data_IF_489057094529
#
_entry.id   IF_489057094529
#
_cell.length_a   1.000
_cell.length_b   1.000
_cell.length_c   1.000
_cell.angle_alpha   90.00
_cell.angle_beta   90.00
_cell.angle_gamma   90.00
#
_symmetry.space_group_name_H-M   'P 1'
#
loop_
_entity.id
_entity.type
_entity.pdbx_description
1 polymer ?
#
# COMPACT_ATOMS: atom_id res chain seq x y z
N UNK A 1 -5.99 -14.95 -95.92
CA UNK A 1 -5.12 -14.15 -95.61
C UNK A 1 -5.77 -13.10 -94.95
N UNK A 2 -5.53 -12.97 -93.47
CA UNK A 2 -6.25 -11.89 -92.40
C UNK A 2 -5.93 -10.60 -92.95
N UNK A 3 -6.68 -9.52 -92.47
CA UNK A 3 -6.24 -8.17 -92.87
C UNK A 3 -5.23 -7.57 -91.93
N UNK A 4 -5.42 -7.59 -90.92
CA UNK A 4 -4.34 -7.70 -89.88
C UNK A 4 -3.04 -7.69 -90.09
N UNK A 5 -2.53 -9.00 -90.33
CA UNK A 5 -1.31 -9.38 -91.32
C UNK A 5 -1.12 -8.49 -92.77
N UNK A 6 -1.18 -8.57 -93.06
CA UNK A 6 -1.49 -7.42 -94.22
C UNK A 6 -1.07 -5.93 -94.05
N UNK A 7 -1.85 -5.66 -93.20
CA UNK A 7 -1.83 -4.41 -92.21
C UNK A 7 0.18 -4.32 -91.71
N UNK A 8 0.19 -5.36 -90.87
CA UNK A 8 1.40 -5.52 -90.09
C UNK A 8 2.51 -5.38 -91.18
N UNK A 9 2.52 -6.45 -92.41
CA UNK A 9 3.48 -6.27 -93.25
C UNK A 9 3.84 -4.83 -94.12
N UNK A 10 3.01 -4.15 -94.48
CA UNK A 10 3.03 -3.13 -94.97
C UNK A 10 3.91 -1.80 -94.00
N UNK A 11 3.60 -2.65 -93.06
CA UNK A 11 4.07 -1.33 -92.01
C UNK A 11 5.04 -1.33 -91.27
N UNK A 12 5.40 -2.77 -91.52
CA UNK A 12 6.88 -3.62 -90.96
C UNK A 12 8.30 -2.24 -90.64
N UNK A 13 8.41 -1.92 -92.23
CA UNK A 13 9.50 -0.94 -92.29
C UNK A 13 9.62 0.06 -92.05
N UNK A 14 8.51 0.69 -91.27
CA UNK A 14 7.77 2.03 -90.16
C UNK A 14 8.19 1.66 -88.71
N UNK A 15 7.86 0.50 -88.93
CA UNK A 15 8.21 -0.01 -87.37
C UNK A 15 9.53 -0.34 -86.61
N UNK A 16 9.89 -0.85 -87.75
CA UNK A 16 11.82 -1.13 -87.69
C UNK A 16 12.41 -0.16 -87.69
N UNK A 17 12.30 1.42 -88.23
CA UNK A 17 13.26 2.40 -88.18
C UNK A 17 13.17 2.77 -86.49
N UNK A 18 14.28 2.30 -86.57
CA UNK A 18 14.93 3.01 -84.69
C UNK A 18 15.07 4.13 -84.61
N UNK A 19 14.39 4.96 -84.05
CA UNK A 19 14.89 6.77 -84.15
C UNK A 19 15.87 6.84 -83.37
N UNK A 20 17.36 7.51 -84.10
CA UNK A 20 18.25 8.05 -82.89
C UNK A 20 17.92 8.65 -81.64
N UNK A 21 17.76 7.99 -80.51
CA UNK A 21 17.14 8.33 -79.45
C UNK A 21 18.18 9.34 -78.96
N UNK A 22 18.18 10.83 -78.06
CA UNK A 22 19.31 11.52 -77.87
C UNK A 22 19.38 10.88 -76.46
N UNK A 23 20.34 9.45 -76.07
CA UNK A 23 20.32 9.18 -74.60
C UNK A 23 20.88 10.13 -73.85
N UNK A 24 21.83 10.99 -74.36
CA UNK A 24 22.50 12.29 -73.20
C UNK A 24 21.98 13.13 -73.12
N UNK A 25 21.26 13.73 -73.98
CA UNK A 25 19.72 14.67 -73.82
C UNK A 25 18.96 14.37 -72.49
N UNK A 26 18.76 12.80 -72.70
CA UNK A 26 17.74 12.55 -71.41
C UNK A 26 18.56 12.60 -70.11
N UNK A 27 19.28 11.81 -70.29
CA UNK A 27 20.48 11.56 -68.84
C UNK A 27 20.67 13.16 -68.35
N UNK A 28 21.08 14.53 -68.75
CA UNK A 28 21.20 15.30 -68.63
C UNK A 28 19.93 15.92 -67.73
N UNK A 29 18.49 15.64 -68.58
CA UNK A 29 17.40 16.50 -67.56
C UNK A 29 17.31 15.65 -66.26
N UNK A 30 17.42 14.36 -66.29
CA UNK A 30 17.63 13.29 -65.44
C UNK A 30 18.82 13.92 -64.31
N UNK A 31 19.79 13.62 -64.06
CA UNK A 31 20.50 14.19 -63.23
C UNK A 31 20.41 15.94 -62.84
N UNK A 32 20.07 16.30 -63.54
CA UNK A 32 19.42 17.83 -63.14
C UNK A 32 18.99 18.32 -62.25
N UNK A 33 17.88 17.26 -61.84
CA UNK A 33 16.64 17.12 -61.11
C UNK A 33 17.00 16.30 -60.01
N UNK A 34 18.14 15.80 -59.81
CA UNK A 34 18.60 15.26 -58.54
C UNK A 34 19.82 15.74 -57.56
N UNK A 35 20.53 16.30 -58.60
CA UNK A 35 21.47 17.42 -57.65
C UNK A 35 20.78 18.79 -56.60
N UNK A 36 18.83 19.12 -57.29
CA UNK A 36 18.84 20.25 -56.58
C UNK A 36 17.98 19.78 -55.69
N UNK A 37 17.82 18.76 -54.98
CA UNK A 37 17.11 18.59 -53.65
C UNK A 37 18.14 18.88 -52.40
N UNK A 38 17.63 19.82 -52.02
CA UNK A 38 18.92 20.28 -50.84
C UNK A 38 17.92 19.22 -49.21
N UNK A 39 19.47 18.45 -48.22
CA UNK A 39 19.09 17.12 -48.13
C UNK A 39 18.74 18.66 -46.69
N UNK A 40 17.37 18.15 -45.99
CA UNK A 40 17.04 18.80 -45.13
C UNK A 40 17.80 18.12 -43.91
N UNK A 41 18.75 18.49 -43.40
CA UNK A 41 19.29 18.15 -41.79
C UNK A 41 18.33 18.93 -40.95
N UNK A 42 16.64 17.82 -40.39
CA UNK A 42 16.15 17.97 -39.52
C UNK A 42 17.21 18.56 -37.64
N UNK A 43 17.21 20.00 -37.79
CA UNK A 43 18.38 20.16 -36.84
C UNK A 43 17.30 20.50 -35.40
N UNK A 44 17.02 19.31 -34.84
CA UNK A 44 16.26 19.30 -33.40
C UNK A 44 16.97 20.31 -32.59
N UNK A 45 16.34 21.25 -32.12
CA UNK A 45 16.73 22.01 -31.35
C UNK A 45 16.96 21.80 -29.89
N UNK A 46 17.76 22.55 -29.08
CA UNK A 46 18.49 21.56 -27.46
C UNK A 46 17.04 21.90 -26.45
N UNK A 47 16.33 23.06 -27.29
CA UNK A 47 14.79 23.10 -26.48
C UNK A 47 14.34 22.47 -26.21
N UNK A 48 13.92 21.80 -27.48
CA UNK A 48 12.89 20.50 -28.07
C UNK A 48 13.27 19.43 -26.86
N UNK A 49 14.61 18.81 -26.54
CA UNK A 49 15.10 18.06 -26.20
C UNK A 49 14.74 18.57 -25.12
N UNK A 50 14.92 19.70 -24.30
CA UNK A 50 14.71 19.58 -22.88
C UNK A 50 13.46 19.68 -22.63
N UNK A 51 12.83 20.40 -23.60
CA UNK A 51 10.79 19.83 -23.36
C UNK A 51 10.38 18.67 -23.29
N UNK A 52 11.07 17.56 -23.86
CA UNK A 52 10.74 16.21 -23.90
C UNK A 52 11.41 15.80 -22.78
N UNK A 53 12.68 15.98 -21.97
CA UNK A 53 13.09 15.32 -20.69
C UNK A 53 12.24 16.29 -19.53
N UNK A 54 11.24 17.08 -19.76
CA UNK A 54 10.58 17.73 -18.68
C UNK A 54 9.56 17.27 -18.95
N UNK A 55 9.10 16.44 -19.74
CA UNK A 55 7.80 16.00 -19.95
C UNK A 55 7.63 14.37 -19.26
N UNK A 56 8.87 13.61 -19.88
CA UNK A 56 9.34 12.33 -19.22
C UNK A 56 9.43 12.66 -17.52
N UNK A 57 10.24 13.40 -17.28
CA UNK A 57 10.23 13.63 -15.78
C UNK A 57 9.67 14.16 -15.07
N UNK A 58 8.14 15.13 -15.49
CA UNK A 58 6.78 14.99 -15.13
C UNK A 58 6.04 14.06 -14.98
N UNK A 59 6.35 13.02 -16.03
CA UNK A 59 4.96 12.39 -15.73
C UNK A 59 5.67 10.92 -14.99
N UNK A 60 7.20 10.72 -14.90
CA UNK A 60 7.94 9.96 -14.02
C UNK A 60 7.58 10.32 -12.66
N UNK A 61 7.37 11.33 -11.84
CA UNK A 61 7.48 12.09 -11.19
C UNK A 61 5.86 11.92 -10.51
N UNK A 62 5.00 12.43 -11.38
CA UNK A 62 3.24 11.74 -11.28
C UNK A 62 2.77 10.46 -10.70
N UNK A 63 3.78 9.79 -11.58
CA UNK A 63 3.60 8.18 -11.67
C UNK A 63 4.21 7.93 -10.21
N UNK A 64 5.21 8.36 -9.84
CA UNK A 64 5.68 8.40 -8.03
C UNK A 64 4.88 8.95 -7.12
N UNK A 65 4.37 10.34 -7.31
CA UNK A 65 2.76 10.87 -6.24
C UNK A 65 1.95 9.62 -6.31
N UNK A 66 1.57 9.18 -7.47
CA UNK A 66 -0.06 8.11 -7.35
C UNK A 66 0.74 6.31 -7.09
N UNK A 67 1.93 6.22 -6.97
CA UNK A 67 2.53 4.83 -6.26
C UNK A 67 2.28 5.06 -4.79
N UNK A 68 1.92 6.36 -4.01
CA UNK A 68 1.65 6.00 -2.50
C UNK A 68 0.61 5.01 -1.54
N UNK A 69 1.40 3.84 -1.08
CA UNK A 69 1.05 2.99 -0.95
C UNK A 69 -0.41 3.04 0.29
N UNK A 70 -1.50 2.93 -0.04
CA UNK A 70 -2.44 3.15 1.44
C UNK A 70 -2.30 2.59 2.58
N UNK A 71 -2.03 3.65 3.34
CA UNK A 71 -2.09 2.79 4.63
C UNK A 71 -2.50 1.95 5.04
N UNK A 72 -2.15 0.56 5.73
CA UNK A 72 -2.62 -0.70 6.08
C UNK A 72 -3.23 -0.02 6.84
N UNK A 73 -4.91 -0.65 6.66
CA UNK A 73 -5.97 -0.77 7.61
C UNK A 73 -4.97 -1.60 9.00
N UNK A 74 -4.59 -1.09 10.25
CA UNK A 74 -4.47 -1.59 11.75
C UNK A 74 -5.54 -2.71 11.56
N UNK A 75 -4.93 -4.25 11.90
CA UNK A 75 -5.28 -5.27 12.05
C UNK A 75 -6.38 -5.48 13.38
N UNK A 76 -7.79 -5.64 13.46
CA UNK A 76 -8.24 -6.21 14.51
C UNK A 76 -8.18 -7.35 14.84
N UNK A 77 -8.69 -7.77 16.33
CA UNK A 77 -8.47 -8.36 16.65
C UNK A 77 -10.25 -9.07 16.18
N UNK A 78 -10.84 -8.70 16.14
CA UNK A 78 -12.07 -9.20 14.97
C UNK A 78 -11.64 -9.72 13.17
N UNK A 79 -10.57 -9.53 12.67
CA UNK A 79 -10.16 -9.76 11.42
C UNK A 79 -9.46 -10.48 12.04
N UNK A 80 -8.82 -11.10 12.69
CA UNK A 80 -8.16 -12.44 12.92
C UNK A 80 -8.89 -13.49 13.42
N UNK A 81 -9.42 -12.95 14.81
CA UNK A 81 -10.93 -14.19 15.16
C UNK A 81 -12.28 -13.81 15.82
N UNK A 82 -12.98 -13.38 15.11
CA UNK A 82 -14.18 -12.63 15.83
C UNK A 82 -14.69 -13.17 17.01
N UNK A 83 -14.90 -14.82 17.58
CA UNK A 83 -14.79 -15.22 18.57
C UNK A 83 -13.69 -15.02 19.76
N UNK A 84 -12.71 -14.54 19.26
CA UNK A 84 -11.71 -14.04 20.50
C UNK A 84 -11.76 -12.55 20.95
N UNK A 85 -12.74 -11.66 19.44
CA UNK A 85 -13.14 -10.63 19.96
C UNK A 85 -13.89 -10.50 20.77
N UNK A 86 -14.98 -10.82 20.69
CA UNK A 86 -16.33 -11.53 21.75
C UNK A 86 -15.74 -11.73 23.09
N UNK A 87 -14.76 -12.24 23.08
CA UNK A 87 -14.14 -12.78 24.49
C UNK A 87 -13.29 -11.73 25.30
N UNK A 88 -12.49 -10.93 24.54
CA UNK A 88 -12.11 -9.95 24.54
C UNK A 88 -13.25 -8.72 25.74
N UNK A 89 -14.28 -8.48 24.89
CA UNK A 89 -15.40 -7.48 24.97
C UNK A 89 -15.86 -8.09 26.50
N UNK A 90 -16.63 -9.31 27.10
CA UNK A 90 -16.17 -9.47 27.92
C UNK A 90 -15.38 -9.69 29.20
N UNK A 91 -14.01 -9.75 28.52
CA UNK A 91 -13.12 -9.75 29.92
C UNK A 91 -12.93 -8.26 30.16
N UNK A 92 -13.23 -7.61 29.45
CA UNK A 92 -12.83 -6.14 29.13
C UNK A 92 -14.12 -5.39 30.24
N UNK A 93 -15.15 -6.06 30.13
CA UNK A 93 -16.61 -5.31 31.06
C UNK A 93 -16.33 -6.39 32.39
N UNK A 94 -15.84 -7.31 32.39
CA UNK A 94 -15.83 -8.38 33.77
C UNK A 94 -14.47 -6.98 35.00
N UNK A 95 -13.50 -6.45 34.01
CA UNK A 95 -12.82 -5.80 34.67
C UNK A 95 -13.42 -5.18 34.97
N UNK A 96 -14.27 -3.66 34.35
CA UNK A 96 -14.39 -2.73 34.64
C UNK A 96 -15.87 -3.00 35.73
N UNK A 97 -15.90 -3.80 35.56
CA UNK A 97 -17.10 -4.67 36.94
C UNK A 97 -16.40 -4.53 38.00
N UNK A 98 -15.77 -5.62 37.87
CA UNK A 98 -14.54 -5.77 39.45
C UNK A 98 -13.88 -4.51 39.94
N UNK A 99 -13.36 -3.58 39.13
CA UNK A 99 -12.83 -2.13 39.42
C UNK A 99 -14.32 -1.47 40.28
N UNK A 100 -15.40 -1.51 39.50
CA UNK A 100 -16.46 -0.63 40.25
C UNK A 100 -16.25 -1.64 41.60
N UNK A 101 -16.38 -2.92 42.07
CA UNK A 101 -16.84 -3.59 43.36
C UNK A 101 -15.49 -3.17 44.47
N UNK A 102 -14.70 -2.49 44.26
CA UNK A 102 -13.33 -2.29 44.71
C UNK A 102 -13.28 -0.57 44.94
N UNK A 103 -14.09 0.30 44.07
CA UNK A 103 -14.29 1.49 44.12
C UNK A 103 -12.71 2.09 43.83
N UNK A 104 -12.09 1.30 42.59
CA UNK A 104 -10.78 1.73 41.88
C UNK A 104 -10.28 3.00 41.96
N UNK A 105 -10.92 3.55 41.74
CA UNK A 105 -10.66 5.35 41.70
C UNK A 105 -10.82 5.90 43.13
N UNK A 106 -11.79 5.12 43.90
CA UNK A 106 -11.50 6.33 45.32
C UNK A 106 -10.37 5.56 46.43
N UNK A 107 -10.09 4.10 45.77
CA UNK A 107 -9.01 3.45 46.74
C UNK A 107 -8.23 4.32 47.20
N UNK A 108 -7.89 3.75 48.53
CA UNK A 108 -6.21 4.22 48.92
C UNK A 108 -5.34 3.15 48.23
N UNK A 109 -4.54 3.88 47.00
CA UNK A 109 -3.72 2.59 46.82
C UNK A 109 -2.61 2.79 47.60
N UNK A 110 -2.21 3.64 48.48
CA UNK A 110 -0.96 3.25 48.92
C UNK A 110 -0.53 1.95 50.08
N UNK A 111 -1.97 1.47 50.87
CA UNK A 111 -2.00 0.43 51.45
C UNK A 111 -2.41 -0.79 50.59
N UNK A 112 -1.78 -0.68 49.24
CA UNK A 112 -1.69 -1.87 48.34
C UNK A 112 -0.62 -1.74 47.12
N UNK A 113 0.14 -0.78 47.60
CA UNK A 113 1.25 -0.83 46.37
C UNK A 113 1.57 -1.65 45.43
N UNK A 114 2.37 -3.09 46.31
CA UNK A 114 2.55 -4.08 45.01
C UNK A 114 1.56 -4.28 44.35
N UNK A 115 0.42 -4.55 44.72
CA UNK A 115 -0.61 -5.13 43.48
C UNK A 115 -1.27 -4.16 42.76
N UNK A 116 -0.80 -3.32 43.18
CA UNK A 116 -1.09 -1.80 42.25
C UNK A 116 -0.20 -2.00 40.89
N UNK A 117 1.18 -1.89 41.73
CA UNK A 117 2.30 -2.47 40.18
C UNK A 117 2.10 -2.97 39.87
N UNK A 118 1.83 -4.56 40.22
CA UNK A 118 1.14 -6.14 39.89
C UNK A 118 0.33 -5.17 38.63
N UNK A 119 -0.26 -5.12 38.77
CA UNK A 119 -1.79 -4.58 38.07
C UNK A 119 -1.39 -3.07 36.62
N UNK A 120 -0.33 -2.25 37.24
CA UNK A 120 0.08 -1.40 36.33
C UNK A 120 1.10 -2.49 35.33
N UNK A 121 1.89 -3.22 35.63
CA UNK A 121 2.56 -3.70 34.92
C UNK A 121 1.45 -5.02 34.05
N UNK A 122 0.78 -5.27 34.12
CA UNK A 122 -0.46 -5.97 33.09
C UNK A 122 -0.77 -5.24 32.40
N UNK A 123 -1.49 -3.54 32.86
CA UNK A 123 -2.01 -3.17 31.81
C UNK A 123 -1.31 -2.59 30.22
N UNK A 124 0.45 -2.12 31.17
CA UNK A 124 1.09 -1.65 30.23
C UNK A 124 2.04 -2.97 29.49
N UNK A 125 1.91 -4.02 29.57
CA UNK A 125 1.99 -5.29 28.81
C UNK A 125 1.29 -5.60 27.72
N UNK A 126 -0.36 -5.51 28.35
CA UNK A 126 -1.74 -5.87 27.35
C UNK A 126 -1.33 -4.74 26.16
N UNK A 127 -1.25 -3.28 26.33
CA UNK A 127 -0.62 -2.24 25.44
C UNK A 127 0.20 -2.16 24.45
N UNK A 128 0.95 -2.94 25.02
CA UNK A 128 2.32 -3.17 24.06
C UNK A 128 1.37 -4.90 23.01
N UNK A 129 1.05 -5.42 23.68
CA UNK A 129 0.53 -6.70 22.59
C UNK A 129 -0.80 -6.03 21.78
N UNK A 130 -1.21 -5.43 22.35
CA UNK A 130 -2.46 -4.67 21.06
C UNK A 130 -1.78 -4.22 19.97
N UNK A 131 -0.33 -3.40 20.09
CA UNK A 131 0.23 -2.84 19.48
C UNK A 131 1.00 -3.49 18.42
N UNK A 132 1.59 -5.01 18.74
CA UNK A 132 2.28 -6.11 17.93
C UNK A 132 0.95 -6.81 17.35
N UNK A 133 -0.33 -6.81 17.46
CA UNK A 133 -1.40 -7.51 16.91
C UNK A 133 -1.82 -6.48 15.76
N UNK A 134 -1.82 -4.81 15.87
CA UNK A 134 -2.29 -4.33 14.91
C UNK A 134 -0.97 -4.45 13.96
N UNK A 135 -0.12 -4.77 14.12
CA UNK A 135 0.90 -4.88 13.50
C UNK A 135 1.58 -6.55 12.37
N UNK A 136 0.95 -7.15 12.99
CA UNK A 136 0.95 -8.28 12.58
C UNK A 136 -0.19 -9.24 12.38
N UNK A 137 -0.80 -9.42 11.40
CA UNK A 137 -2.15 -9.75 10.49
C UNK A 137 -2.09 -11.59 11.34
N UNK A 138 -0.84 -12.10 11.15
CA UNK A 138 -1.43 -13.69 11.02
C UNK A 138 -1.01 -14.28 12.72
N UNK A 139 -1.40 -13.08 13.96
CA UNK A 139 -1.21 -12.81 15.40
C UNK A 139 -1.97 -13.97 16.89
N UNK A 140 -2.57 -14.56 16.19
CA UNK A 140 -3.79 -15.40 17.43
C UNK A 140 -2.89 -15.66 18.42
N UNK A 141 -2.14 -16.43 18.52
CA UNK A 141 -1.13 -16.39 19.71
C UNK A 141 -1.19 -14.69 20.39
N UNK A 142 -1.02 -13.56 20.09
CA UNK A 142 -0.61 -12.89 20.80
C UNK A 142 -2.25 -12.28 21.44
N UNK A 143 -3.25 -12.43 20.53
CA UNK A 143 -4.55 -12.27 21.34
C UNK A 143 -4.75 -13.53 22.35
N UNK A 144 -4.06 -14.08 21.87
CA UNK A 144 -4.58 -15.57 23.23
C UNK A 144 -4.21 -15.20 24.53
N UNK A 145 -2.52 -14.45 24.04
CA UNK A 145 -1.89 -13.73 25.13
C UNK A 145 -2.28 -12.53 26.01
N UNK A 146 -3.02 -11.56 25.09
CA UNK A 146 -3.68 -10.52 25.79
C UNK A 146 -5.40 -10.97 26.49
N UNK A 147 -5.85 -12.00 26.36
CA UNK A 147 -6.69 -12.76 26.90
C UNK A 147 -6.41 -13.31 28.13
N UNK A 148 -5.39 -13.88 28.30
CA UNK A 148 -4.66 -14.01 29.80
C UNK A 148 -4.14 -13.38 29.80
N UNK A 149 -3.54 -12.34 29.68
CA UNK A 149 -3.27 -10.99 30.64
C UNK A 149 -4.74 -10.21 31.51
N UNK A 150 -5.91 -10.43 30.12
CA UNK A 150 -7.61 -10.15 31.06
C UNK A 150 -7.51 -10.52 32.61
N UNK A 151 -7.56 -12.12 31.55
CA UNK A 151 -7.91 -13.21 33.26
C UNK A 151 -7.10 -13.13 34.32
N UNK A 152 -5.56 -12.83 34.19
CA UNK A 152 -4.71 -12.52 35.48
C UNK A 152 -4.95 -11.24 36.01
N UNK A 153 -5.90 -9.85 35.23
CA UNK A 153 -5.95 -8.91 35.79
C UNK A 153 -6.69 -9.01 36.48
N UNK A 154 -8.24 -9.97 36.15
CA UNK A 154 -9.11 -10.28 37.35
C UNK A 154 -9.06 -11.22 38.26
N UNK A 155 -8.04 -12.34 38.07
CA UNK A 155 -7.60 -12.50 39.48
C UNK A 155 -6.77 -11.65 40.45
N UNK A 156 -6.33 -10.61 40.09
CA UNK A 156 -5.62 -9.73 40.93
C UNK A 156 -6.42 -8.97 41.44
N UNK A 157 -7.46 -8.47 40.87
CA UNK A 157 -8.54 -7.69 41.59
C UNK A 157 -9.51 -8.34 42.64
N UNK A 158 -9.69 -9.66 41.90
CA UNK A 158 -10.40 -10.19 42.66
C UNK A 158 -9.57 -10.28 44.45
N UNK A 159 -8.18 -10.44 44.41
CA UNK A 159 -7.04 -10.86 45.38
C UNK A 159 -7.76 -9.58 46.15
N UNK A 160 -7.55 -8.13 45.65
CA UNK A 160 -7.42 -7.01 46.56
C UNK A 160 -8.34 -6.64 46.60
N UNK A 161 -9.27 -7.00 46.00
CA UNK A 161 -11.04 -7.14 47.15
C UNK A 161 -11.18 -7.85 48.54
N UNK A 162 -10.70 -9.29 48.08
CA UNK A 162 -10.90 -9.07 49.43
C UNK A 162 -9.84 -9.17 50.63
N UNK A 163 -7.90 -8.69 50.03
CA UNK A 163 -7.20 -7.91 51.11
C UNK A 163 -8.60 -6.32 51.58
N UNK A 164 -8.60 -5.72 50.69
CA UNK A 164 -9.52 -4.74 51.05
C UNK A 164 -10.85 -5.04 52.20
N UNK A 165 -11.27 -5.85 51.93
CA UNK A 165 -12.56 -6.95 53.27
C UNK A 165 -11.70 -7.22 54.43
N UNK A 166 -10.72 -7.61 54.64
CA UNK A 166 -10.26 -8.10 55.64
C UNK A 166 -9.44 -6.78 56.49
N UNK A 167 -9.05 -6.04 56.26
CA UNK A 167 -8.75 -4.42 56.24
C UNK A 167 -9.20 -4.05 56.88
N UNK A 168 -10.35 -3.80 56.25
CA UNK A 168 -11.87 -2.96 56.71
C UNK A 168 -12.10 -3.90 58.31
N UNK A 169 -12.52 -5.43 58.01
CA UNK A 169 -12.75 -6.25 59.39
C UNK A 169 -11.82 -5.83 60.96
N UNK A 170 -10.00 -5.63 60.34
CA UNK A 170 -9.37 -5.35 61.24
C UNK A 170 -9.84 -4.05 62.13
N UNK A 171 -9.65 -2.94 61.32
CA UNK A 171 -10.19 -1.94 61.93
C UNK A 171 -11.09 -1.33 62.86
N UNK A 172 -12.61 -2.37 62.31
CA UNK A 172 -13.80 -2.59 63.34
C UNK A 172 -13.38 -3.57 64.19
N UNK A 173 -12.55 -4.05 64.40
CA UNK A 173 -12.17 -4.69 65.89
C UNK A 173 -11.25 -4.33 66.59
N UNK A 174 -10.42 -3.33 66.17
CA UNK A 174 -9.67 -2.30 66.95
C UNK A 174 -10.56 -1.31 67.36
N UNK A 175 -11.57 -0.37 66.92
CA UNK A 175 -12.02 0.45 67.36
C UNK A 175 -13.25 0.15 68.48
N UNK A 176 -13.82 -1.88 68.33
CA UNK A 176 -14.28 -2.07 69.34
C UNK A 176 -13.68 -2.40 70.93
N UNK A 177 -12.28 -1.85 70.69
CA UNK A 177 -12.03 -2.60 72.45
C UNK A 177 -11.70 -1.45 72.98
#
# INVERSE_FOLDING_TARGET
MDNLEKYLHEKRDEIDRTEAVPEEAMWEAISSKIETAPAVAKRVRLWQRLAIAASVAALAGWGILLLKPEPAKPVSIADISPKMAEEELQLQQLISQKEKEINWEELDKSLFQDIVKDLQAIDENSEQIKLDISSFPDNGRAVETLLRQYELKIRILENLKREIEKNKSYEELEKSI
#
